data_IF_539127857128
#
_entry.id   IF_539127857128
#
_cell.length_a   1.000
_cell.length_b   1.000
_cell.length_c   1.000
_cell.angle_alpha   90.00
_cell.angle_beta   90.00
_cell.angle_gamma   90.00
#
_symmetry.space_group_name_H-M   'P 1'
#
loop_
_entity.id
_entity.type
_entity.pdbx_description
1 polymer ?
#
# COMPACT_ATOMS: atom_id res chain seq x y z
N UNK A 1 68.87 -40.78 18.03
CA UNK A 1 68.69 -41.58 17.31
C UNK A 1 67.34 -41.02 16.70
N UNK A 2 67.39 -40.59 14.89
CA UNK A 2 66.17 -40.60 14.44
C UNK A 2 64.96 -39.28 15.00
N UNK A 3 64.79 -38.43 14.29
CA UNK A 3 64.96 -37.94 12.72
C UNK A 3 63.98 -36.44 12.58
N UNK A 4 64.91 -35.93 11.74
CA UNK A 4 64.04 -34.78 11.43
C UNK A 4 62.86 -34.13 11.36
N UNK A 5 62.47 -33.04 10.77
CA UNK A 5 62.39 -32.29 9.48
C UNK A 5 61.90 -30.68 9.24
N UNK A 6 61.72 -30.13 8.57
CA UNK A 6 61.45 -29.00 7.90
C UNK A 6 60.67 -28.12 8.32
N UNK A 7 61.30 -26.61 8.35
CA UNK A 7 60.25 -25.44 7.75
C UNK A 7 59.75 -25.57 6.29
N UNK A 8 58.68 -25.56 6.72
CA UNK A 8 57.27 -25.61 5.88
C UNK A 8 56.45 -24.36 6.44
N UNK A 9 57.16 -23.01 5.77
CA UNK A 9 56.32 -21.94 5.88
C UNK A 9 55.35 -21.95 5.12
N UNK A 10 54.03 -22.09 5.96
CA UNK A 10 52.77 -21.72 4.97
C UNK A 10 52.16 -20.76 5.22
N UNK A 11 52.23 -19.98 3.91
CA UNK A 11 51.82 -18.43 3.72
C UNK A 11 50.31 -18.51 4.06
N UNK A 12 49.42 -17.63 4.51
CA UNK A 12 48.15 -17.79 4.58
C UNK A 12 47.59 -17.25 3.40
N UNK A 13 47.38 -17.37 3.09
CA UNK A 13 46.06 -17.31 1.23
C UNK A 13 44.93 -16.71 2.16
N UNK A 14 44.66 -15.91 2.95
CA UNK A 14 43.28 -15.52 3.19
C UNK A 14 43.27 -14.31 2.17
N UNK A 15 43.18 -14.48 0.92
CA UNK A 15 41.94 -13.88 0.26
C UNK A 15 40.81 -13.16 1.38
N UNK A 16 41.11 -11.72 1.22
CA UNK A 16 39.80 -11.00 1.35
C UNK A 16 38.72 -11.02 0.85
N UNK A 17 37.70 -11.93 1.24
CA UNK A 17 36.37 -12.20 0.69
C UNK A 17 35.79 -11.15 2.13
N UNK A 18 36.06 -9.65 1.87
CA UNK A 18 35.15 -8.68 2.04
C UNK A 18 33.86 -8.81 1.18
N UNK A 19 33.04 -9.51 1.73
CA UNK A 19 31.76 -9.74 1.92
C UNK A 19 31.52 -8.20 2.45
N UNK A 20 30.93 -7.38 1.94
CA UNK A 20 30.42 -6.24 2.22
C UNK A 20 29.14 -6.89 2.39
N UNK A 21 28.65 -7.17 3.96
CA UNK A 21 26.89 -7.57 4.20
C UNK A 21 26.69 -6.23 3.48
N UNK A 22 26.16 -6.34 3.04
CA UNK A 22 25.12 -5.16 2.65
C UNK A 22 23.67 -5.29 3.48
N UNK A 23 24.75 -4.21 4.95
CA UNK A 23 23.23 -4.45 5.64
C UNK A 23 21.89 -3.84 4.92
N UNK A 24 21.19 -4.87 5.07
CA UNK A 24 20.05 -5.00 4.48
C UNK A 24 19.04 -3.75 5.41
N UNK A 25 18.68 -2.65 4.77
CA UNK A 25 17.90 -1.63 5.22
C UNK A 25 16.61 -1.44 5.51
N UNK A 26 16.11 -2.57 5.63
CA UNK A 26 14.50 -3.09 5.83
C UNK A 26 13.99 -3.07 7.13
N UNK A 27 14.30 -2.10 8.21
CA UNK A 27 14.13 -2.90 9.85
C UNK A 27 12.76 -2.09 9.51
N UNK A 28 11.57 -2.83 10.34
CA UNK A 28 10.37 -2.32 11.07
C UNK A 28 10.21 -2.32 12.85
N UNK A 29 9.84 -1.52 13.34
CA UNK A 29 9.87 -1.54 14.93
C UNK A 29 8.24 -1.70 15.03
N UNK A 30 8.31 -2.50 16.13
CA UNK A 30 6.79 -3.02 16.79
C UNK A 30 6.83 -2.66 17.68
N UNK A 31 6.63 -1.43 18.10
CA UNK A 31 6.43 -0.91 19.91
C UNK A 31 4.95 -1.43 20.47
N UNK A 32 4.48 -1.88 21.24
CA UNK A 32 3.37 -1.82 21.75
C UNK A 32 3.15 -2.17 23.24
N UNK A 33 1.68 -2.35 23.92
CA UNK A 33 1.57 -2.62 25.28
C UNK A 33 2.29 -4.13 25.94
N UNK A 34 2.90 -3.57 27.39
CA UNK A 34 3.08 -4.63 28.10
C UNK A 34 1.78 -5.95 28.04
N UNK A 35 2.02 -6.77 28.28
CA UNK A 35 1.37 -8.00 28.03
C UNK A 35 0.73 -8.43 26.72
N UNK A 36 0.26 -7.90 25.89
CA UNK A 36 0.04 -7.63 24.46
C UNK A 36 0.88 -8.67 23.65
N UNK A 37 0.54 -9.71 22.89
CA UNK A 37 1.01 -10.64 22.11
C UNK A 37 1.51 -10.10 20.67
N UNK A 38 2.65 -9.09 20.85
CA UNK A 38 3.03 -8.84 19.62
C UNK A 38 4.23 -9.79 18.62
N UNK A 39 4.42 -10.57 19.13
CA UNK A 39 5.20 -11.97 18.24
C UNK A 39 3.76 -12.65 17.77
N UNK A 40 2.53 -12.92 17.76
CA UNK A 40 1.26 -13.58 17.55
C UNK A 40 1.26 -12.64 16.20
N UNK A 41 0.76 -11.18 16.86
CA UNK A 41 0.65 -10.02 16.23
C UNK A 41 1.27 -9.63 14.56
N UNK A 42 3.04 -9.58 14.57
CA UNK A 42 3.71 -10.09 13.66
C UNK A 42 3.74 -10.80 12.84
N UNK A 43 3.22 -12.56 13.35
CA UNK A 43 2.40 -13.51 12.99
C UNK A 43 1.26 -13.67 11.48
N UNK A 44 0.53 -12.89 12.40
CA UNK A 44 -0.74 -12.82 11.95
C UNK A 44 -0.75 -11.64 10.42
N UNK A 45 0.16 -10.48 10.45
CA UNK A 45 0.53 -9.70 9.77
C UNK A 45 1.25 -10.28 7.99
N UNK A 46 2.17 -10.88 8.98
CA UNK A 46 3.12 -11.75 7.95
C UNK A 46 2.76 -12.53 7.70
N UNK A 47 1.41 -13.32 8.00
CA UNK A 47 1.39 -15.08 7.75
C UNK A 47 2.36 -16.04 7.75
N UNK A 48 2.72 -15.96 8.78
CA UNK A 48 3.64 -16.67 9.04
C UNK A 48 3.40 -17.53 10.34
N UNK A 49 3.48 -18.93 10.35
CA UNK A 49 2.95 -19.70 11.26
C UNK A 49 3.52 -19.34 12.54
N UNK A 50 5.18 -20.24 11.79
CA UNK A 50 5.85 -19.89 13.21
C UNK A 50 7.32 -19.24 12.79
N UNK A 51 7.93 -18.90 13.54
CA UNK A 51 9.42 -18.33 13.03
C UNK A 51 10.22 -19.73 13.68
N UNK A 52 11.40 -19.49 12.80
CA UNK A 52 12.27 -20.29 12.62
C UNK A 52 13.68 -20.08 14.13
N UNK A 53 14.16 -21.44 14.32
CA UNK A 53 14.76 -20.94 15.65
C UNK A 53 16.11 -19.70 15.49
N UNK A 54 16.49 -19.47 14.50
CA UNK A 54 16.97 -18.78 14.50
C UNK A 54 16.76 -16.92 13.94
N UNK A 55 15.52 -16.86 13.50
CA UNK A 55 14.88 -15.69 13.56
C UNK A 55 14.89 -14.58 14.82
N UNK A 56 14.63 -15.38 15.62
CA UNK A 56 13.95 -14.72 16.94
C UNK A 56 15.59 -14.78 17.83
N UNK A 57 15.92 -13.58 18.13
CA UNK A 57 16.77 -13.10 19.29
C UNK A 57 16.26 -12.58 20.36
N UNK A 58 16.42 -13.19 21.58
CA UNK A 58 16.05 -12.53 22.74
C UNK A 58 17.26 -11.72 23.55
N UNK A 59 17.28 -10.62 24.15
CA UNK A 59 18.37 -10.15 24.72
C UNK A 59 18.30 -10.90 25.76
N UNK A 60 19.86 -11.55 26.17
CA UNK A 60 20.10 -12.98 26.99
C UNK A 60 19.94 -12.29 28.95
N UNK A 61 18.96 -11.77 28.95
CA UNK A 61 19.34 -10.06 30.60
C UNK A 61 17.99 -10.60 31.52
N UNK A 62 17.41 -11.67 31.26
CA UNK A 62 16.58 -12.40 31.95
C UNK A 62 16.03 -13.73 32.02
N UNK A 63 16.86 -14.41 33.13
CA UNK A 63 16.79 -15.88 33.83
C UNK A 63 14.89 -16.19 34.63
N UNK A 64 14.15 -15.48 34.59
CA UNK A 64 13.12 -14.74 34.82
C UNK A 64 11.79 -16.08 33.83
N UNK A 65 10.68 -16.37 34.80
CA UNK A 65 9.91 -17.38 33.85
C UNK A 65 8.78 -16.26 32.84
N UNK A 66 9.73 -16.01 32.20
CA UNK A 66 8.79 -14.93 31.06
C UNK A 66 8.57 -15.44 29.49
N UNK A 67 7.16 -15.77 29.92
CA UNK A 67 6.15 -15.90 28.95
C UNK A 67 5.61 -14.46 28.00
N UNK A 68 5.65 -13.43 29.62
CA UNK A 68 4.56 -12.65 29.76
C UNK A 68 5.99 -11.33 29.16
N UNK A 69 6.90 -10.98 29.05
CA UNK A 69 7.88 -9.81 28.49
C UNK A 69 8.00 -9.95 27.35
N UNK A 70 7.94 -9.18 25.99
CA UNK A 70 8.26 -8.86 24.71
C UNK A 70 8.70 -7.66 24.36
N UNK A 71 9.70 -7.29 25.21
CA UNK A 71 10.96 -6.32 25.06
C UNK A 71 12.00 -6.66 24.52
N UNK A 72 13.16 -5.79 23.43
CA UNK A 72 13.67 -5.80 23.22
C UNK A 72 14.38 -7.47 22.48
N UNK A 73 13.50 -7.81 21.65
CA UNK A 73 13.28 -8.98 20.96
C UNK A 73 13.74 -8.66 19.37
N UNK A 74 14.51 -9.07 18.73
CA UNK A 74 14.88 -9.14 17.15
C UNK A 74 14.55 -10.27 16.41
N UNK A 75 13.81 -10.01 15.31
CA UNK A 75 13.15 -11.17 14.47
C UNK A 75 14.13 -10.55 13.19
N UNK A 76 14.87 -11.05 12.87
CA UNK A 76 15.68 -11.63 11.68
C UNK A 76 15.33 -12.60 10.53
N UNK A 77 15.68 -11.87 9.36
CA UNK A 77 15.40 -12.72 7.94
C UNK A 77 13.88 -13.01 7.55
N UNK A 78 12.97 -12.35 8.25
CA UNK A 78 11.80 -12.40 7.82
C UNK A 78 11.51 -11.88 6.34
N UNK A 79 10.52 -13.16 5.78
CA UNK A 79 10.46 -13.37 3.91
C UNK A 79 9.05 -12.42 4.38
N UNK A 80 8.92 -11.40 3.08
CA UNK A 80 8.02 -10.76 2.46
C UNK A 80 7.25 -10.82 1.28
N UNK A 81 6.54 -11.01 1.08
CA UNK A 81 6.29 -11.56 -0.45
C UNK A 81 4.85 -11.16 -0.71
N UNK A 82 4.91 -9.88 -1.48
CA UNK A 82 3.56 -9.17 -2.18
C UNK A 82 3.38 -10.00 -3.44
N UNK A 83 2.40 -9.35 -3.84
CA UNK A 83 2.09 -9.80 -5.32
C UNK A 83 3.00 -9.03 -6.36
N UNK A 84 3.66 -7.55 -6.30
CA UNK A 84 4.96 -7.13 -6.87
C UNK A 84 6.34 -7.31 -6.51
N UNK A 85 6.47 -8.07 -5.16
CA UNK A 85 8.20 -7.77 -4.99
C UNK A 85 8.19 -9.18 -4.07
N UNK A 86 9.40 -9.22 -3.72
CA UNK A 86 9.86 -10.04 -2.67
C UNK A 86 10.74 -9.35 -1.71
N UNK A 87 10.82 -9.38 -0.49
CA UNK A 87 12.21 -8.81 0.34
C UNK A 87 12.42 -9.61 1.42
N UNK A 88 13.34 -8.84 2.53
CA UNK A 88 13.46 -9.92 3.57
C UNK A 88 13.73 -8.44 4.52
N UNK A 89 12.67 -8.61 6.06
CA UNK A 89 13.06 -7.74 6.92
C UNK A 89 13.14 -8.13 8.17
N UNK A 90 14.00 -6.87 8.50
CA UNK A 90 14.34 -7.30 10.39
C UNK A 90 12.76 -6.77 10.96
N UNK A 91 12.97 -7.03 12.08
CA UNK A 91 11.78 -6.39 13.01
C UNK A 91 12.56 -6.33 14.54
N UNK A 92 12.39 -5.15 15.05
CA UNK A 92 13.08 -4.67 16.48
C UNK A 92 11.19 -4.67 17.08
N UNK A 93 11.53 -5.65 17.80
CA UNK A 93 9.85 -5.58 18.96
C UNK A 93 10.17 -5.29 20.47
N UNK A 94 9.26 -4.36 20.95
CA UNK A 94 9.67 -3.87 22.50
C UNK A 94 8.47 -3.25 23.03
N UNK A 95 8.29 -3.04 24.44
CA UNK A 95 7.43 -2.66 24.75
C UNK A 95 7.58 -1.26 26.17
N UNK A 96 6.74 -0.66 26.35
CA UNK A 96 6.96 0.30 27.78
C UNK A 96 6.92 -0.46 28.87
N UNK A 97 7.46 0.32 30.14
CA UNK A 97 7.28 -0.57 31.07
C UNK A 97 6.13 -0.59 32.16
N UNK A 98 5.16 0.43 31.36
CA UNK A 98 3.94 0.14 32.14
C UNK A 98 2.95 0.59 30.24
N UNK A 99 1.63 0.15 30.86
CA UNK A 99 0.60 0.70 29.67
C UNK A 99 0.58 1.95 29.64
N UNK A 100 0.61 2.99 30.96
CA UNK A 100 0.43 4.61 30.84
C UNK A 100 0.96 5.73 29.71
N UNK A 101 0.53 6.25 29.14
CA UNK A 101 0.77 6.99 27.81
C UNK A 101 2.13 7.55 27.76
N UNK A 102 2.26 8.06 29.26
CA UNK A 102 4.07 8.59 29.49
C UNK A 102 4.92 7.73 29.28
N UNK A 103 4.81 6.67 29.46
CA UNK A 103 5.80 5.68 28.77
C UNK A 103 6.09 5.71 27.37
N UNK A 104 4.92 5.85 26.79
CA UNK A 104 5.20 6.03 25.51
C UNK A 104 6.00 7.08 24.62
N UNK A 105 5.41 7.88 25.34
CA UNK A 105 6.29 9.81 24.95
C UNK A 105 7.89 9.40 25.68
N UNK A 106 7.91 8.57 26.78
CA UNK A 106 9.35 8.53 26.85
C UNK A 106 10.30 7.59 25.98
N UNK A 107 9.43 6.60 25.75
CA UNK A 107 9.85 6.01 24.55
C UNK A 107 10.10 6.28 22.85
N UNK A 108 9.03 7.09 22.82
CA UNK A 108 9.05 8.12 21.54
C UNK A 108 10.31 9.24 21.77
N UNK A 109 10.36 9.95 23.01
CA UNK A 109 11.70 10.76 23.05
C UNK A 109 12.71 10.16 22.83
N UNK A 110 13.02 8.92 23.28
CA UNK A 110 14.09 8.12 23.65
C UNK A 110 14.54 7.62 21.78
N UNK A 111 13.36 6.95 21.35
CA UNK A 111 13.65 6.96 19.52
C UNK A 111 13.91 8.18 19.14
N UNK A 112 14.04 9.38 19.05
CA UNK A 112 13.68 11.22 18.76
C UNK A 112 15.15 11.53 19.09
N UNK A 113 16.19 10.84 20.23
CA UNK A 113 17.49 11.68 20.17
C UNK A 113 18.34 10.76 19.26
N UNK A 114 19.21 11.87 19.42
CA UNK A 114 20.63 11.77 18.31
C UNK A 114 21.39 10.44 18.08
N UNK A 115 21.36 9.61 19.47
CA UNK A 115 22.05 8.74 20.19
C UNK A 115 21.51 7.60 19.02
N UNK A 116 19.84 7.58 18.37
CA UNK A 116 19.25 6.31 17.96
C UNK A 116 18.96 6.91 15.83
N UNK A 117 20.00 8.03 15.91
CA UNK A 117 19.79 8.51 14.22
C UNK A 117 20.34 7.12 12.97
N UNK A 118 21.75 6.59 13.91
CA UNK A 118 22.03 5.14 12.99
C UNK A 118 20.56 4.01 12.81
N UNK A 119 19.56 3.85 13.97
CA UNK A 119 18.86 2.88 14.23
C UNK A 119 17.51 3.62 13.03
N UNK A 120 16.87 5.16 13.23
CA UNK A 120 16.08 5.62 12.57
C UNK A 120 16.42 5.06 10.71
N UNK A 121 17.86 5.59 10.46
CA UNK A 121 17.92 5.33 9.23
C UNK A 121 18.09 3.46 8.54
N UNK A 122 18.13 3.05 9.16
CA UNK A 122 17.45 1.52 8.82
C UNK A 122 16.54 1.40 9.06
N UNK A 123 15.32 2.01 9.42
CA UNK A 123 14.09 1.58 9.74
C UNK A 123 13.01 2.25 8.73
N UNK A 124 11.86 1.46 8.20
CA UNK A 124 11.09 1.51 7.01
C UNK A 124 9.94 1.98 7.42
N UNK A 125 9.51 1.26 8.59
CA UNK A 125 8.12 0.89 9.03
C UNK A 125 8.33 1.08 10.56
N UNK A 126 7.61 1.70 11.61
CA UNK A 126 7.07 2.23 13.12
C UNK A 126 6.06 1.67 13.06
N UNK A 127 5.66 0.86 13.72
CA UNK A 127 3.91 0.48 14.52
C UNK A 127 3.79 0.98 15.70
N UNK A 128 2.81 1.76 16.23
CA UNK A 128 2.87 1.67 17.65
C UNK A 128 1.43 1.55 17.95
N UNK A 129 1.66 0.07 18.68
CA UNK A 129 0.08 0.10 19.21
C UNK A 129 -0.49 0.34 20.70
N UNK A 130 -1.58 0.83 20.40
CA UNK A 130 -1.90 1.50 21.79
C UNK A 130 -3.03 0.97 22.35
N UNK A 131 -3.02 0.97 23.90
CA UNK A 131 -3.84 0.31 24.53
C UNK A 131 -5.37 1.18 24.63
N UNK A 132 -6.73 0.24 24.25
CA UNK A 132 -7.96 0.80 23.82
C UNK A 132 -8.79 1.79 25.08
N UNK A 133 -8.59 1.95 26.21
CA UNK A 133 -9.25 1.97 27.65
C UNK A 133 -9.26 3.66 27.37
N UNK A 134 -8.58 4.22 26.90
CA UNK A 134 -8.94 5.48 26.99
C UNK A 134 -8.50 5.90 25.86
N UNK A 135 -9.85 6.79 25.02
CA UNK A 135 -9.97 8.04 24.12
C UNK A 135 -8.71 8.64 23.82
N UNK A 136 -8.47 9.61 25.12
CA UNK A 136 -7.15 10.26 25.05
C UNK A 136 -6.32 10.10 25.04
N UNK A 137 -5.56 8.22 25.01
CA UNK A 137 -4.18 8.15 25.38
C UNK A 137 -3.40 8.35 23.54
N UNK A 138 -4.16 8.44 22.66
CA UNK A 138 -3.60 8.71 21.22
C UNK A 138 -3.58 10.39 21.53
N UNK A 139 -4.49 11.16 21.61
CA UNK A 139 -4.74 12.63 21.63
C UNK A 139 -2.94 13.11 22.62
N UNK A 140 -2.96 12.40 23.59
CA UNK A 140 -1.61 12.38 24.67
C UNK A 140 -0.30 12.33 23.85
N UNK A 141 -0.70 10.82 22.95
CA UNK A 141 0.96 11.13 22.59
C UNK A 141 1.57 11.50 20.94
N UNK A 142 -0.16 11.91 20.68
CA UNK A 142 -0.38 12.64 18.73
C UNK A 142 1.01 13.93 18.72
N UNK A 143 1.24 14.47 19.53
CA UNK A 143 1.84 15.61 19.25
C UNK A 143 3.50 14.83 19.46
N UNK A 144 3.79 13.75 20.38
CA UNK A 144 5.42 13.67 20.47
C UNK A 144 5.76 12.67 19.15
N UNK A 145 4.70 12.14 18.64
CA UNK A 145 4.65 10.84 17.39
C UNK A 145 4.29 11.74 16.06
N UNK A 146 4.33 13.30 16.12
CA UNK A 146 4.41 14.06 15.06
C UNK A 146 5.87 14.73 15.08
N UNK A 147 6.32 14.53 16.51
CA UNK A 147 7.90 15.19 16.64
C UNK A 147 8.97 14.20 15.86
N UNK A 148 8.72 12.95 16.62
CA UNK A 148 9.51 11.57 15.66
C UNK A 148 9.17 11.74 13.81
N UNK A 149 8.05 12.16 13.16
CA UNK A 149 7.66 12.37 11.98
C UNK A 149 8.19 13.00 11.04
N UNK A 150 8.82 13.99 12.32
CA UNK A 150 9.51 15.60 11.66
C UNK A 150 11.07 15.60 11.47
N UNK A 151 11.13 14.70 12.68
CA UNK A 151 12.81 14.32 12.88
C UNK A 151 13.19 13.19 11.72
N UNK A 152 12.44 12.07 11.46
CA UNK A 152 12.63 11.30 10.14
C UNK A 152 12.51 12.12 9.21
N UNK A 153 11.42 13.13 8.61
CA UNK A 153 11.64 13.84 7.54
C UNK A 153 12.56 14.48 7.34
N UNK A 154 13.03 15.01 8.38
CA UNK A 154 14.84 15.68 8.17
C UNK A 154 15.97 15.70 7.86
N UNK A 155 16.04 14.20 8.77
CA UNK A 155 16.91 13.54 8.40
C UNK A 155 17.22 12.50 6.89
N UNK A 156 15.73 11.92 6.56
CA UNK A 156 15.76 11.50 5.21
C UNK A 156 16.07 12.88 4.00
N UNK A 157 15.33 14.01 4.04
CA UNK A 157 15.74 14.64 3.30
C UNK A 157 16.91 15.70 3.03
N UNK A 158 17.52 15.52 4.06
CA UNK A 158 19.28 15.52 4.50
C UNK A 158 19.74 15.49 3.26
N UNK A 159 19.79 13.45 3.60
CA UNK A 159 20.41 12.70 2.78
C UNK A 159 19.91 12.86 1.24
N UNK A 160 18.52 13.39 1.14
CA UNK A 160 17.91 12.51 -0.11
C UNK A 160 17.07 14.01 -0.50
N UNK A 161 17.87 15.21 -1.01
CA UNK A 161 18.08 16.17 -1.29
C UNK A 161 16.05 16.56 -2.38
N UNK A 162 16.18 15.49 -3.23
CA UNK A 162 15.04 15.29 -4.04
C UNK A 162 13.45 15.08 -3.57
N UNK A 163 13.68 14.29 -2.31
CA UNK A 163 12.35 13.95 -1.72
C UNK A 163 12.14 14.99 -0.61
N UNK A 164 11.09 14.96 -0.48
CA UNK A 164 10.13 15.92 0.43
C UNK A 164 9.44 15.12 1.59
N UNK A 165 9.82 14.09 1.51
CA UNK A 165 9.40 13.46 3.22
C UNK A 165 10.20 12.08 3.21
N UNK A 166 10.05 11.47 4.49
CA UNK A 166 10.71 10.41 4.52
C UNK A 166 10.12 9.22 3.75
N UNK A 167 10.58 8.12 3.18
CA UNK A 167 10.26 6.80 2.19
C UNK A 167 9.41 5.85 3.39
N UNK A 168 9.44 5.82 4.52
CA UNK A 168 9.13 5.21 5.11
C UNK A 168 7.52 5.33 5.73
N UNK A 169 7.00 4.56 7.15
CA UNK A 169 5.68 5.15 7.45
C UNK A 169 5.51 4.53 9.06
N UNK A 170 4.85 5.86 9.44
CA UNK A 170 4.65 5.46 11.13
C UNK A 170 3.22 5.78 11.06
N UNK A 171 2.59 3.93 11.69
CA UNK A 171 1.33 3.75 11.57
C UNK A 171 1.33 4.26 13.16
N UNK A 172 0.06 4.61 14.29
CA UNK A 172 -0.29 4.20 15.54
C UNK A 172 -1.51 3.34 15.48
N UNK A 173 -1.99 2.59 16.00
CA UNK A 173 -2.98 1.26 15.57
C UNK A 173 -3.49 1.02 17.11
N UNK A 174 -4.96 1.27 17.24
CA UNK A 174 -5.67 0.33 18.51
C UNK A 174 -5.88 -0.85 18.22
N UNK A 175 -5.37 -1.50 19.83
CA UNK A 175 -4.96 -3.10 19.65
C UNK A 175 -6.74 -3.17 19.88
N UNK A 176 -7.29 -2.85 20.06
CA UNK A 176 -8.72 -2.81 20.14
C UNK A 176 -9.48 -3.04 18.81
N UNK A 177 -9.44 -1.90 17.74
CA UNK A 177 -9.23 -1.47 16.42
C UNK A 177 -10.02 -3.42 15.25
N UNK A 178 -10.67 -3.92 15.33
CA UNK A 178 -11.26 -5.00 14.91
C UNK A 178 -10.55 -5.35 12.79
N UNK A 179 -10.09 -3.24 12.83
CA UNK A 179 -9.40 -3.86 11.25
C UNK A 179 -8.10 -3.74 11.26
N UNK A 180 -7.49 -3.95 13.05
CA UNK A 180 -6.51 -3.73 13.37
C UNK A 180 -4.77 -4.25 12.14
N UNK A 181 -5.37 -5.69 12.31
CA UNK A 181 -4.19 -6.93 11.44
C UNK A 181 -4.60 -6.16 9.89
N UNK A 182 -5.54 -5.88 9.15
CA UNK A 182 -5.81 -5.24 7.80
C UNK A 182 -5.18 -3.92 7.85
N UNK A 183 -5.52 -3.21 8.66
CA UNK A 183 -4.34 -1.83 8.72
C UNK A 183 -3.07 -2.12 9.00
N UNK A 184 -2.48 -2.97 9.50
CA UNK A 184 -1.05 -3.15 9.91
C UNK A 184 -0.25 -3.99 8.15
N UNK A 185 -1.57 -4.84 8.11
CA UNK A 185 -0.47 -5.49 6.70
C UNK A 185 -0.69 -4.71 5.66
N UNK A 186 -1.83 -3.55 5.85
CA UNK A 186 -1.82 -2.76 4.05
C UNK A 186 -0.40 -1.61 4.71
N UNK A 187 -0.24 -0.70 6.00
CA UNK A 187 1.00 -0.35 6.01
C UNK A 187 2.24 -1.14 5.68
N UNK A 188 2.37 -2.31 5.73
CA UNK A 188 3.18 -3.14 5.51
C UNK A 188 3.60 -3.74 3.88
N UNK A 189 2.41 -3.56 2.99
CA UNK A 189 2.02 -3.87 1.50
C UNK A 189 2.40 -2.06 0.80
N UNK A 190 2.24 -1.28 1.27
CA UNK A 190 2.39 0.18 0.54
C UNK A 190 4.12 0.42 1.05
N UNK A 191 4.51 0.47 1.36
CA UNK A 191 5.84 1.16 1.87
C UNK A 191 6.27 0.55 1.00
N UNK A 192 7.39 1.87 0.63
CA UNK A 192 8.30 1.45 -0.73
C UNK A 192 9.62 0.58 -0.22
N UNK A 193 9.46 -0.63 0.04
CA UNK A 193 10.98 -1.29 0.46
C UNK A 193 12.21 -0.88 -0.26
N UNK A 194 13.15 -0.26 0.46
CA UNK A 194 14.73 -0.49 -0.29
C UNK A 194 14.97 -1.87 -0.34
N UNK A 195 15.52 -1.68 -1.40
CA UNK A 195 16.65 -2.93 -1.67
C UNK A 195 15.39 -3.91 -2.65
N UNK A 196 14.45 -3.82 -3.13
CA UNK A 196 13.27 -4.91 -3.57
C UNK A 196 13.67 -5.62 -4.32
N UNK A 197 13.47 -7.16 -4.68
CA UNK A 197 13.74 -7.44 -5.40
C UNK A 197 12.30 -7.74 -5.65
N UNK A 198 12.18 -7.14 -7.11
CA UNK A 198 11.34 -7.07 -7.95
C UNK A 198 10.46 -8.44 -8.05
N UNK A 199 9.94 -9.12 -8.17
CA UNK A 199 9.56 -10.61 -8.56
C UNK A 199 9.11 -10.80 -9.94
N UNK A 200 10.50 -11.17 -10.68
CA UNK A 200 10.39 -11.71 -12.22
C UNK A 200 9.12 -12.53 -12.18
N UNK A 201 8.01 -11.95 -13.14
CA UNK A 201 6.91 -12.82 -13.71
C UNK A 201 7.34 -13.76 -14.00
N UNK A 202 7.88 -14.52 -13.63
CA UNK A 202 8.33 -15.82 -13.90
C UNK A 202 6.65 -17.19 -13.16
N UNK A 203 6.06 -16.97 -14.57
CA UNK A 203 4.95 -18.13 -14.90
C UNK A 203 4.82 -18.83 -14.17
N UNK A 204 4.66 -19.98 -13.25
CA UNK A 204 4.51 -21.25 -12.55
C UNK A 204 3.59 -21.43 -11.40
N UNK A 205 3.05 -20.69 -10.80
CA UNK A 205 1.91 -21.08 -9.58
C UNK A 205 1.17 -22.29 -9.94
N UNK A 206 1.55 -23.56 -8.97
CA UNK A 206 0.94 -24.71 -9.07
C UNK A 206 -0.78 -24.75 -8.81
N UNK A 207 -1.13 -23.77 -8.81
CA UNK A 207 -2.81 -23.42 -8.75
C UNK A 207 -3.06 -23.16 -10.25
N UNK A 208 -2.30 -22.40 -10.86
CA UNK A 208 -2.45 -22.25 -12.14
C UNK A 208 -2.42 -23.52 -13.22
N UNK A 209 -1.56 -24.06 -12.87
CA UNK A 209 -1.50 -25.37 -13.97
C UNK A 209 -2.79 -26.53 -13.21
N UNK A 210 -3.00 -26.14 -12.13
CA UNK A 210 -4.60 -26.99 -11.95
C UNK A 210 -6.01 -26.48 -12.62
N UNK A 211 -5.84 -25.46 -12.58
CA UNK A 211 -6.65 -24.23 -13.01
C UNK A 211 -6.41 -23.94 -14.55
N UNK A 212 -5.21 -24.59 -14.97
CA UNK A 212 -5.13 -24.19 -16.47
C UNK A 212 -5.48 -26.01 -17.42
N UNK A 213 -5.41 -26.44 -16.04
CA UNK A 213 -5.79 -27.99 -16.60
C UNK A 213 -7.80 -28.26 -16.50
N UNK A 214 -7.82 -27.06 -15.93
CA UNK A 214 -9.76 -27.19 -16.22
C UNK A 214 -10.08 -25.97 -16.60
N UNK A 215 -9.56 -24.90 -17.10
CA UNK A 215 -9.64 -24.08 -18.27
C UNK A 215 -9.61 -24.43 -19.89
N UNK A 216 -8.19 -25.81 -19.62
CA UNK A 216 -7.97 -26.30 -21.54
C UNK A 216 -9.39 -27.64 -21.36
N UNK A 217 -10.20 -27.69 -20.54
CA UNK A 217 -11.50 -28.52 -20.10
C UNK A 217 -12.42 -26.97 -20.61
N UNK A 218 -12.29 -26.33 -20.37
CA UNK A 218 -13.41 -25.23 -20.79
C UNK A 218 -13.19 -24.60 -22.26
N UNK A 219 -11.98 -24.49 -22.43
CA UNK A 219 -11.95 -24.05 -23.40
C UNK A 219 -11.99 -24.61 -25.02
N UNK A 220 -12.48 -25.94 -24.77
CA UNK A 220 -13.43 -26.82 -25.58
C UNK A 220 -14.64 -26.64 -25.87
N UNK A 221 -14.85 -25.94 -25.39
CA UNK A 221 -16.92 -25.66 -25.63
C UNK A 221 -16.69 -24.55 -26.64
N UNK A 222 -17.63 -24.46 -28.00
CA UNK A 222 -17.78 -23.79 -29.26
C UNK A 222 -18.10 -22.08 -28.38
N UNK A 223 -17.42 -21.19 -29.10
CA UNK A 223 -17.85 -19.60 -29.34
C UNK A 223 -18.89 -19.32 -29.67
N UNK A 224 -20.18 -19.85 -28.27
CA UNK A 224 -21.40 -19.02 -28.53
C UNK A 224 -21.22 -17.30 -28.81
N UNK A 225 -21.54 -17.31 -29.80
CA UNK A 225 -22.16 -15.51 -29.79
C UNK A 225 -22.57 -14.70 -28.75
N UNK A 226 -21.77 -14.13 -28.02
CA UNK A 226 -22.11 -13.86 -26.57
C UNK A 226 -22.98 -12.49 -26.94
N UNK A 227 -24.47 -12.86 -27.50
CA UNK A 227 -24.99 -11.72 -27.03
C UNK A 227 -25.47 -11.43 -26.01
N UNK A 228 -25.75 -9.85 -26.44
CA UNK A 228 -25.97 -9.10 -25.14
C UNK A 228 -27.16 -9.21 -24.55
N UNK A 229 -27.61 -9.41 -23.13
CA UNK A 229 -28.59 -9.85 -22.90
C UNK A 229 -29.74 -8.63 -22.00
N UNK A 230 -28.81 -7.77 -21.54
CA UNK A 230 -29.82 -6.80 -21.05
C UNK A 230 -28.46 -5.70 -20.40
N UNK A 231 -29.09 -4.25 -20.63
CA UNK A 231 -28.19 -3.01 -20.88
C UNK A 231 -28.67 -2.17 -19.22
N UNK A 232 -28.34 -1.89 -18.30
CA UNK A 232 -29.01 -1.41 -17.21
C UNK A 232 -27.87 -0.31 -16.42
N UNK A 233 -29.14 1.06 -16.20
CA UNK A 233 -28.09 2.39 -15.35
C UNK A 233 -27.70 1.54 -14.34
N UNK A 234 -26.18 1.98 -13.53
CA UNK A 234 -25.67 1.25 -12.29
C UNK A 234 -26.69 2.16 -11.30
N UNK A 235 -27.18 1.45 -10.02
CA UNK A 235 -28.38 2.67 -9.11
C UNK A 235 -27.58 3.44 -8.26
N UNK A 236 -26.25 2.66 -8.19
CA UNK A 236 -25.46 3.99 -7.07
C UNK A 236 -24.70 4.66 -7.68
N UNK A 237 -24.80 4.58 -8.82
CA UNK A 237 -23.78 6.08 -9.69
C UNK A 237 -24.56 6.08 -11.11
N UNK A 238 -25.13 7.19 -10.84
CA UNK A 238 -25.76 7.63 -12.45
C UNK A 238 -24.89 7.31 -13.51
N UNK A 239 -23.48 7.56 -13.72
CA UNK A 239 -22.92 8.09 -14.96
C UNK A 239 -22.47 6.65 -15.37
N UNK A 240 -22.84 5.51 -14.60
CA UNK A 240 -22.41 4.10 -14.92
C UNK A 240 -23.39 3.11 -15.90
N UNK A 241 -23.29 2.25 -16.20
CA UNK A 241 -23.96 1.53 -17.00
C UNK A 241 -23.56 0.12 -16.94
N UNK A 242 -24.29 -0.99 -16.50
CA UNK A 242 -24.28 -2.81 -16.37
C UNK A 242 -24.72 -2.95 -18.11
N UNK A 243 -23.65 -3.97 -18.82
CA UNK A 243 -23.63 -4.59 -19.63
C UNK A 243 -24.01 -5.83 -19.96
N UNK A 244 -25.00 -6.81 -19.03
CA UNK A 244 -24.89 -7.98 -18.78
C UNK A 244 -24.85 -8.91 -20.20
N UNK A 245 -23.70 -9.67 -20.41
CA UNK A 245 -23.77 -10.89 -21.76
C UNK A 245 -23.72 -12.11 -20.90
N UNK A 246 -23.53 -12.29 -20.11
CA UNK A 246 -24.19 -14.08 -19.71
C UNK A 246 -24.51 -14.13 -17.63
N UNK A 247 -24.78 -14.78 -17.29
CA UNK A 247 -24.86 -15.65 -15.87
C UNK A 247 -23.39 -14.59 -15.19
N UNK A 248 -22.19 -14.73 -15.37
CA UNK A 248 -20.90 -14.89 -15.05
C UNK A 248 -20.28 -13.60 -15.56
N UNK A 249 -20.77 -13.05 -16.56
CA UNK A 249 -19.78 -12.09 -17.04
C UNK A 249 -20.73 -10.10 -17.57
N UNK A 250 -20.61 -9.39 -16.71
CA UNK A 250 -21.30 -8.32 -16.99
C UNK A 250 -20.17 -7.36 -16.67
N UNK A 251 -19.81 -6.26 -18.13
CA UNK A 251 -19.12 -5.31 -18.14
C UNK A 251 -19.51 -3.79 -17.91
N UNK A 252 -19.09 -3.25 -17.15
CA UNK A 252 -19.52 -1.76 -16.59
C UNK A 252 -19.06 -0.87 -17.92
N UNK A 253 -19.86 0.42 -17.91
CA UNK A 253 -18.89 1.47 -18.97
C UNK A 253 -19.50 2.76 -18.27
N UNK A 254 -19.05 4.06 -18.87
CA UNK A 254 -19.69 4.87 -19.20
C UNK A 254 -20.89 5.47 -20.35
N UNK A 255 -20.79 4.49 -21.14
CA UNK A 255 -21.67 4.53 -22.08
C UNK A 255 -23.12 3.95 -22.51
N UNK A 256 -23.83 3.91 -22.76
CA UNK A 256 -25.20 2.99 -23.12
C UNK A 256 -24.90 2.18 -24.02
N UNK A 257 -23.91 2.12 -24.60
CA UNK A 257 -24.04 1.22 -25.59
C UNK A 257 -22.81 0.39 -25.53
N UNK A 258 -23.15 -0.98 -25.49
CA UNK A 258 -22.33 -2.46 -24.64
C UNK A 258 -21.03 -2.21 -25.99
N UNK A 259 -20.82 -1.93 -26.99
CA UNK A 259 -19.76 -1.52 -28.16
C UNK A 259 -18.57 -0.75 -27.68
N UNK A 260 -19.03 0.25 -26.99
CA UNK A 260 -17.48 0.65 -26.41
C UNK A 260 -17.27 0.10 -25.37
N UNK A 261 -15.92 0.91 -25.15
CA UNK A 261 -14.59 0.55 -24.51
C UNK A 261 -15.24 0.25 -22.65
N UNK A 262 -15.49 -0.70 -22.03
CA UNK A 262 -15.73 -0.64 -20.85
C UNK A 262 -14.67 -0.28 -19.79
N UNK A 263 -14.80 0.15 -18.45
CA UNK A 263 -13.64 0.62 -17.61
C UNK A 263 -13.68 -0.88 -16.98
N UNK A 264 -14.76 -1.85 -16.94
CA UNK A 264 -14.01 -3.30 -16.36
C UNK A 264 -15.17 -4.38 -16.12
N UNK A 265 -14.62 -4.87 -15.80
CA UNK A 265 -15.73 -6.46 -15.88
C UNK A 265 -16.43 -6.55 -14.20
N UNK A 266 -17.76 -7.14 -13.66
CA UNK A 266 -17.96 -7.60 -12.87
C UNK A 266 -18.25 -9.01 -12.72
N UNK A 267 -18.17 -10.12 -11.94
CA UNK A 267 -18.76 -11.40 -11.82
C UNK A 267 -19.91 -10.91 -10.88
N UNK A 268 -21.18 -11.24 -11.11
CA UNK A 268 -22.62 -11.05 -10.81
C UNK A 268 -22.93 -12.11 -10.28
N UNK A 269 -22.13 -13.51 -10.39
CA UNK A 269 -22.48 -14.82 -9.16
C UNK A 269 -23.60 -15.15 -9.73
N UNK A 270 -24.37 -15.45 -11.11
CA UNK A 270 -25.47 -15.38 -11.63
C UNK A 270 -27.32 -14.81 -11.42
N UNK A 271 -26.83 -13.69 -10.99
CA UNK A 271 -27.69 -12.40 -11.22
C UNK A 271 -28.32 -12.40 -12.34
N UNK A 272 -28.77 -13.26 -12.95
CA UNK A 272 -29.65 -13.30 -14.82
C UNK A 272 -30.48 -12.35 -14.10
N UNK A 273 -31.04 -11.07 -14.72
CA UNK A 273 -32.48 -10.63 -15.59
C UNK A 273 -33.07 -10.02 -13.76
N UNK A 274 -32.18 -10.28 -12.54
CA UNK A 274 -32.88 -9.79 -11.42
C UNK A 274 -32.63 -8.02 -11.06
N UNK A 275 -33.09 -7.97 -10.21
CA UNK A 275 -33.23 -6.25 -9.98
C UNK A 275 -31.77 -5.88 -9.32
N UNK A 276 -30.85 -5.26 -10.50
CA UNK A 276 -29.37 -5.12 -10.26
C UNK A 276 -29.51 -3.76 -9.01
N UNK A 277 -30.43 -3.41 -8.47
CA UNK A 277 -30.49 -2.20 -7.85
C UNK A 277 -30.01 -2.19 -6.53
N UNK A 278 -29.85 -3.26 -5.88
CA UNK A 278 -29.28 -3.66 -4.73
C UNK A 278 -27.65 -4.43 -5.04
N UNK A 279 -26.96 -4.82 -6.56
CA UNK A 279 -25.71 -4.67 -6.98
C UNK A 279 -24.68 -3.55 -6.11
N UNK A 280 -23.38 -3.93 -6.02
CA UNK A 280 -22.62 -3.11 -5.42
C UNK A 280 -20.94 -3.60 -6.02
N UNK A 281 -20.88 -2.88 -6.66
CA UNK A 281 -19.43 -3.02 -7.66
C UNK A 281 -18.46 -2.51 -5.83
N UNK A 282 -17.69 -3.71 -5.84
CA UNK A 282 -16.32 -3.68 -4.98
C UNK A 282 -15.34 -4.05 -5.70
N UNK A 283 -13.99 -3.82 -5.28
CA UNK A 283 -12.76 -4.54 -5.23
C UNK A 283 -12.36 -5.62 -5.39
N UNK A 284 -13.43 -6.41 -4.53
CA UNK A 284 -13.23 -8.14 -4.85
C UNK A 284 -14.11 -8.58 -5.83
N UNK A 285 -15.18 -7.67 -6.53
CA UNK A 285 -16.04 -8.07 -7.47
C UNK A 285 -15.69 -7.33 -8.73
N UNK A 286 -14.63 -6.44 -8.75
CA UNK A 286 -14.73 -5.97 -9.89
C UNK A 286 -12.86 -5.87 -10.79
N UNK A 287 -13.44 -5.84 -12.11
CA UNK A 287 -11.42 -6.35 -12.65
C UNK A 287 -11.12 -4.91 -13.74
N UNK A 288 -10.44 -4.08 -13.35
CA UNK A 288 -10.17 -3.14 -14.34
C UNK A 288 -9.86 -3.81 -15.78
N UNK A 289 -10.12 -2.63 -16.48
CA UNK A 289 -9.72 -2.88 -17.92
C UNK A 289 -8.56 -1.79 -18.43
N UNK A 290 -7.68 -2.32 -18.83
CA UNK A 290 -6.49 -1.79 -18.57
C UNK A 290 -6.56 -0.47 -20.07
N UNK A 291 -6.99 -0.75 -20.95
CA UNK A 291 -7.26 -0.06 -21.93
C UNK A 291 -7.76 0.86 -21.88
N UNK A 292 -8.87 1.06 -21.29
CA UNK A 292 -9.42 2.06 -20.77
C UNK A 292 -8.87 3.33 -19.97
N UNK A 293 -7.74 2.76 -19.46
CA UNK A 293 -6.84 4.03 -18.83
C UNK A 293 -6.20 4.71 -19.40
N UNK A 294 -6.39 4.34 -20.68
CA UNK A 294 -5.25 5.31 -21.90
C UNK A 294 -6.26 6.15 -22.32
N UNK A 295 -7.77 5.59 -22.48
CA UNK A 295 -8.69 6.77 -22.85
C UNK A 295 -8.94 7.78 -22.02
N UNK A 296 -8.65 7.26 -20.63
CA UNK A 296 -9.23 7.94 -19.17
C UNK A 296 -8.03 9.34 -19.07
N UNK A 297 -7.05 9.14 -19.82
CA UNK A 297 -5.64 9.68 -18.91
C UNK A 297 -5.16 10.53 -20.10
N UNK A 298 -5.85 10.35 -21.59
CA UNK A 298 -5.88 10.78 -22.58
C UNK A 298 -7.12 12.23 -22.65
N UNK A 299 -8.28 11.59 -22.21
CA UNK A 299 -9.23 12.49 -21.97
C UNK A 299 -8.87 13.31 -20.81
N UNK A 300 -8.49 13.56 -20.12
CA UNK A 300 -7.59 14.20 -19.12
C UNK A 300 -6.48 15.06 -19.18
N UNK A 301 -5.51 14.49 -19.58
CA UNK A 301 -4.34 15.71 -20.23
C UNK A 301 -4.86 16.07 -21.59
N UNK A 302 -6.16 16.06 -22.45
CA UNK A 302 -6.56 17.37 -23.56
C UNK A 302 -7.72 17.94 -22.75
N UNK A 303 -8.38 17.69 -22.09
CA UNK A 303 -9.53 18.32 -21.52
C UNK A 303 -9.52 19.30 -19.90
N UNK A 304 -8.67 18.32 -18.88
CA UNK A 304 -9.13 18.52 -17.56
C UNK A 304 -8.71 20.25 -17.51
N UNK A 305 -8.43 21.08 -18.32
CA UNK A 305 -7.91 22.92 -18.18
C UNK A 305 -9.07 23.25 -18.80
N UNK A 306 -10.23 22.64 -19.10
CA UNK A 306 -11.54 23.08 -19.56
C UNK A 306 -12.87 22.77 -18.52
N UNK A 307 -12.50 22.23 -16.99
CA UNK A 307 -13.38 22.04 -16.43
C UNK A 307 -13.11 22.77 -15.37
N UNK A 308 -14.54 23.44 -15.06
CA UNK A 308 -14.86 24.55 -14.22
C UNK A 308 -14.65 24.65 -12.67
N UNK A 309 -14.84 22.86 -12.49
CA UNK A 309 -14.16 22.01 -11.32
C UNK A 309 -12.96 22.45 -10.48
N UNK A 310 -11.88 22.07 -11.71
CA UNK A 310 -10.67 22.21 -11.21
C UNK A 310 -10.35 23.52 -11.44
N UNK A 311 -10.47 24.05 -12.53
CA UNK A 311 -10.33 25.69 -12.67
C UNK A 311 -10.86 26.19 -11.04
N UNK A 312 -11.56 26.08 -10.81
CA UNK A 312 -11.69 27.08 -9.50
C UNK A 312 -11.06 26.35 -8.35
N UNK A 313 -10.59 25.03 -8.70
CA UNK A 313 -9.73 24.25 -7.14
C UNK A 313 -8.60 24.82 -7.47
N UNK A 314 -7.58 25.02 -9.09
CA UNK A 314 -6.65 25.43 -8.87
C UNK A 314 -6.10 26.88 -8.42
N UNK A 315 -6.87 27.28 -8.34
CA UNK A 315 -7.09 29.00 -7.38
C UNK A 315 -6.40 29.14 -6.10
N UNK A 316 -6.57 27.33 -5.75
CA UNK A 316 -5.90 27.39 -3.76
C UNK A 316 -4.52 26.90 -4.01
N UNK A 317 -3.71 26.64 -5.42
CA UNK A 317 -2.68 25.94 -5.62
C UNK A 317 -1.38 27.07 -6.75
N UNK A 318 -1.66 27.80 -6.05
CA UNK A 318 -0.45 28.72 -6.78
C UNK A 318 1.18 28.52 -6.45
N UNK A 319 1.67 28.07 -8.01
CA UNK A 319 3.12 27.84 -8.26
C UNK A 319 3.28 26.09 -7.41
N UNK A 320 2.51 25.58 -7.82
CA UNK A 320 2.22 24.25 -7.41
C UNK A 320 1.52 23.14 -7.80
N UNK A 321 1.94 21.76 -7.90
CA UNK A 321 0.87 20.43 -8.72
C UNK A 321 -0.17 20.21 -7.81
N UNK A 322 -1.45 20.15 -8.38
CA UNK A 322 -2.61 20.30 -7.78
C UNK A 322 -3.37 18.83 -8.08
N UNK A 323 -3.90 18.07 -7.39
CA UNK A 323 -4.42 16.65 -7.38
C UNK A 323 -5.79 16.85 -8.22
N UNK A 324 -5.51 15.96 -9.21
CA UNK A 324 -7.37 15.90 -10.19
C UNK A 324 -7.94 14.55 -9.23
N UNK A 325 -8.18 14.83 -8.53
CA UNK A 325 -9.76 14.24 -7.53
C UNK A 325 -10.64 13.13 -8.59
N UNK A 326 -10.90 11.67 -8.49
CA UNK A 326 -11.44 11.46 -8.71
C UNK A 326 -13.09 11.75 -7.66
N UNK A 327 -14.42 11.95 -7.84
CA UNK A 327 -15.72 12.38 -7.14
C UNK A 327 -16.16 11.26 -6.42
N UNK A 328 -15.53 9.95 -6.88
CA UNK A 328 -16.03 8.86 -5.42
C UNK A 328 -16.00 9.12 -4.12
N UNK A 329 -14.85 10.10 -3.68
CA UNK A 329 -14.81 10.86 -2.30
C UNK A 329 -15.43 12.54 -2.75
N UNK A 330 -15.89 13.12 -1.96
CA UNK A 330 -16.43 14.34 -1.82
C UNK A 330 -15.19 15.07 -0.58
N UNK A 331 -14.22 15.64 -0.40
CA UNK A 331 -13.70 16.18 0.04
C UNK A 331 -14.60 17.04 1.21
N UNK A 332 -14.10 17.16 2.65
CA UNK A 332 -15.17 17.83 3.57
C UNK A 332 -14.41 19.08 3.77
N UNK A 333 -12.96 19.37 3.36
CA UNK A 333 -12.51 20.33 3.33
C UNK A 333 -11.83 21.13 2.38
N UNK A 334 -11.79 21.95 1.83
CA UNK A 334 -10.93 22.78 0.64
C UNK A 334 -9.48 22.86 0.79
N UNK A 335 -8.96 22.31 2.02
CA UNK A 335 -7.46 22.35 2.13
C UNK A 335 -6.98 20.54 2.56
N UNK A 336 -8.12 19.77 2.31
CA UNK A 336 -7.87 17.99 2.16
C UNK A 336 -7.14 18.02 0.61
N UNK A 337 -6.34 16.69 0.61
CA UNK A 337 -6.20 16.58 -1.04
C UNK A 337 -6.65 15.09 -0.59
N UNK A 338 -7.02 14.65 -1.99
CA UNK A 338 -7.51 12.99 -1.66
C UNK A 338 -5.98 12.17 -1.89
N UNK A 339 -6.77 10.94 -1.26
CA UNK A 339 -5.80 9.82 -1.00
C UNK A 339 -5.15 9.47 -2.80
N UNK A 340 -4.13 8.93 -2.88
CA UNK A 340 -3.61 8.89 -4.20
C UNK A 340 -3.92 7.74 -4.78
N UNK A 341 -5.20 6.55 -4.40
CA UNK A 341 -5.71 5.97 -5.09
C UNK A 341 -7.22 6.93 -5.86
N UNK A 342 -7.30 7.70 -5.12
CA UNK A 342 -8.13 8.65 -5.39
C UNK A 342 -7.80 9.53 -6.07
N UNK A 343 -6.58 10.03 -6.60
CA UNK A 343 -6.20 10.83 -7.63
C UNK A 343 -5.87 10.48 -9.10
N UNK A 344 -6.47 10.87 -10.07
CA UNK A 344 -6.72 10.49 -11.29
C UNK A 344 -5.50 10.76 -11.87
N UNK A 345 -5.02 12.18 -11.55
CA UNK A 345 -3.40 12.43 -11.97
C UNK A 345 -3.28 14.16 -11.38
N UNK A 346 -2.03 14.87 -11.66
CA UNK A 346 -1.68 16.12 -11.09
C UNK A 346 -1.32 16.62 -12.16
N UNK A 347 -1.92 18.37 -12.02
CA UNK A 347 -1.75 19.40 -13.15
C UNK A 347 -0.58 20.41 -12.69
N UNK A 348 -0.16 20.94 -13.08
CA UNK A 348 1.08 22.39 -12.85
C UNK A 348 0.20 23.14 -12.88
N UNK A 349 0.15 24.29 -11.58
CA UNK A 349 -0.24 25.61 -11.35
C UNK A 349 0.51 26.89 -11.37
N UNK A 350 0.03 27.22 -12.13
CA UNK A 350 0.95 28.56 -12.21
C UNK A 350 0.46 29.27 -11.13
N UNK A 351 1.63 30.77 -10.89
CA UNK A 351 1.90 31.55 -9.82
C UNK A 351 0.71 32.24 -9.85
N UNK A 352 -0.25 32.61 -10.65
CA UNK A 352 -2.05 33.10 -10.97
C UNK A 352 -2.43 32.16 -10.63
N UNK A 353 -2.38 31.02 -10.06
CA UNK A 353 -3.82 30.31 -9.87
C UNK A 353 -4.01 29.06 -11.42
N UNK A 354 -3.80 29.50 -12.05
CA UNK A 354 -3.65 28.88 -14.08
C UNK A 354 -3.10 27.63 -14.22
N UNK A 355 -3.98 26.77 -14.01
CA UNK A 355 -3.73 25.34 -14.73
C UNK A 355 -2.60 25.61 -15.86
N UNK A 356 -1.77 24.82 -16.41
CA UNK A 356 -0.64 24.99 -17.14
C UNK A 356 -1.24 24.32 -18.20
N UNK A 357 -1.62 23.94 -19.51
CA UNK A 357 -2.48 23.55 -20.03
C UNK A 357 -0.94 22.63 -20.73
N UNK A 358 -1.14 21.45 -20.66
CA UNK A 358 -0.80 20.11 -21.22
C UNK A 358 0.28 20.27 -19.99
N UNK A 359 0.48 20.25 -18.60
CA UNK A 359 1.26 19.68 -17.64
C UNK A 359 0.47 18.36 -17.13
N UNK A 360 -0.76 17.95 -17.35
CA UNK A 360 -1.56 16.66 -17.04
C UNK A 360 -0.54 15.59 -16.78
N UNK A 361 -0.26 15.21 -15.65
CA UNK A 361 0.58 13.70 -15.87
C UNK A 361 -0.19 12.63 -14.83
N UNK A 362 -0.08 11.53 -15.61
CA UNK A 362 -1.35 10.25 -14.57
C UNK A 362 -0.50 10.08 -13.33
N UNK A 363 -1.46 9.77 -12.71
CA UNK A 363 -1.04 8.84 -11.25
C UNK A 363 -1.31 7.48 -11.37
N UNK A 364 -0.10 6.82 -11.49
CA UNK A 364 0.53 5.21 -11.60
C UNK A 364 -0.40 4.52 -10.34
N UNK A 365 -0.92 5.30 -9.22
CA UNK A 365 -1.32 4.58 -7.73
C UNK A 365 -2.68 4.48 -8.49
N UNK A 366 -3.35 5.04 -8.70
CA UNK A 366 -4.76 5.34 -9.19
C UNK A 366 -5.45 3.99 -9.58
N UNK A 367 -6.44 3.68 -8.86
CA UNK A 367 -7.68 2.72 -8.92
C UNK A 367 -9.11 3.05 -9.64
N UNK A 368 -9.43 2.70 -10.37
CA UNK A 368 -10.81 2.29 -11.06
C UNK A 368 -11.94 2.40 -9.71
N UNK A 369 -11.47 1.63 -9.29
CA UNK A 369 -12.22 1.07 -8.15
C UNK A 369 -11.07 0.65 -6.51
N UNK A 370 -11.89 0.86 -5.64
CA UNK A 370 -11.21 1.15 -4.29
C UNK A 370 -12.23 0.82 -3.29
N UNK A 371 -11.84 0.71 -1.71
CA UNK A 371 -13.23 0.61 -0.88
C UNK A 371 -13.98 1.93 -0.87
N UNK A 372 -13.52 3.26 -1.53
CA UNK A 372 -14.48 4.42 -1.84
C UNK A 372 -16.01 4.36 -2.50
N UNK A 373 -15.26 3.23 -3.46
CA UNK A 373 -16.18 3.27 -4.63
C UNK A 373 -15.88 2.45 -6.06
N UNK A 374 -16.40 3.24 -6.86
CA UNK A 374 -15.78 2.99 -8.35
C UNK A 374 -15.62 4.93 -9.07
N UNK A 375 -15.03 4.22 -10.31
CA UNK A 375 -14.47 6.39 -10.39
C UNK A 375 -15.80 6.55 -10.74
N UNK A 376 -15.85 8.36 -10.21
CA UNK A 376 -17.02 8.87 -10.75
C UNK A 376 -16.46 10.53 -11.20
N UNK A 377 -16.48 11.09 -12.67
CA UNK A 377 -15.97 12.29 -12.95
C UNK A 377 -16.72 13.42 -12.42
N UNK A 378 -16.30 14.58 -13.04
CA UNK A 378 -17.69 15.92 -13.16
C UNK A 378 -18.06 15.76 -14.10
N UNK A 379 -19.19 16.01 -14.25
CA UNK A 379 -20.22 16.20 -15.42
C UNK A 379 -19.62 16.58 -17.15
N UNK A 380 -18.65 17.28 -16.61
CA UNK A 380 -17.65 18.25 -17.55
C UNK A 380 -16.77 17.16 -18.11
N UNK A 381 -16.30 16.49 -17.19
CA UNK A 381 -14.93 15.29 -17.92
C UNK A 381 -15.66 13.95 -18.21
N UNK A 382 -16.66 13.28 -17.58
CA UNK A 382 -17.90 12.75 -18.03
C UNK A 382 -18.32 12.97 -19.71
N UNK A 383 -18.64 14.12 -19.88
CA UNK A 383 -19.13 14.38 -21.22
C UNK A 383 -17.80 14.48 -22.02
N UNK A 384 -16.92 14.83 -21.60
CA UNK A 384 -15.45 15.07 -22.64
C UNK A 384 -15.22 13.21 -22.41
N UNK A 385 -15.07 12.40 -21.94
CA UNK A 385 -14.82 11.01 -22.03
C UNK A 385 -15.61 10.22 -22.57
N UNK A 386 -16.91 10.64 -22.99
CA UNK A 386 -17.81 9.68 -23.69
C UNK A 386 -17.61 10.34 -25.71
N UNK A 387 -16.79 11.37 -25.68
CA UNK A 387 -16.20 11.67 -26.53
C UNK A 387 -15.03 10.40 -27.55
N UNK A 388 -14.18 10.30 -26.55
CA UNK A 388 -13.38 9.44 -26.76
C UNK A 388 -13.86 7.65 -26.67
N UNK A 389 -14.58 7.56 -26.30
CA UNK A 389 -15.38 5.95 -26.40
C UNK A 389 -16.47 6.07 -27.67
#
# INVERSE_FOLDING_TARGET
MNYFDDNTRITPIFQNISVKLIRVMNRIIVFGPKGYDKLKFIKDIFEVNEFKPNQVIHNNHSTLLEEEIQSGIIIEELPLTTRYYQTVVGIFVDEPESNHPNKYIEWIKELSDDEMLELRKEVQLIIILTPSEESDNFDIIEKDVEVLRSILNTEYCDENPNDLQWDGELSVLPIDDAELISEARNSVQCILWREIQLSEATGGDPIAQQQQQQQQQQQQQPEEEQSLVQTTKYAKQEQLYLHQFNSNLTTISFSQDSTKEPIGTVSTNGLIGNDLSKFTVTPQNFKENKDFFTILNKTFFEKVYEDQTYIFDAMNYPGSYMAIGDYKIILDYMNQRPDLSNTIGFVHVDFAGQMEIGSYEPNEMYTLCNIDGIITLSENMNDQLQKYL
#
